data_IF_511392893478
#
_entry.id   IF_511392893478
#
_cell.length_a   1.000
_cell.length_b   1.000
_cell.length_c   1.000
_cell.angle_alpha   90.00
_cell.angle_beta   90.00
_cell.angle_gamma   90.00
#
_symmetry.space_group_name_H-M   'P 1'
#
loop_
_entity.id
_entity.type
_entity.pdbx_description
1 polymer ?
#
# COMPACT_ATOMS: atom_id res chain seq x y z
N UNK A 1 -38.83 -12.97 15.76
CA UNK A 1 -37.38 -12.28 15.16
C UNK A 1 -37.52 -13.21 13.95
N UNK A 2 -37.57 -12.50 12.95
CA UNK A 2 -37.19 -12.81 11.29
C UNK A 2 -35.72 -13.50 11.43
N UNK A 3 -35.86 -14.89 11.42
CA UNK A 3 -34.61 -15.60 10.80
C UNK A 3 -33.40 -14.54 9.48
N UNK A 4 -32.68 -14.65 9.62
CA UNK A 4 -32.43 -14.39 7.48
C UNK A 4 -32.28 -15.83 7.46
N UNK A 5 -32.79 -15.90 5.56
CA UNK A 5 -32.66 -16.31 4.85
C UNK A 5 -31.57 -17.83 4.58
N UNK A 6 -31.36 -18.82 4.70
CA UNK A 6 -29.82 -19.73 4.72
C UNK A 6 -29.58 -19.33 3.62
N UNK A 7 -30.52 -18.91 2.60
CA UNK A 7 -29.92 -19.02 0.87
C UNK A 7 -30.42 -16.95 0.50
N UNK A 8 -29.41 -16.25 0.50
CA UNK A 8 -29.08 -14.99 0.17
C UNK A 8 -29.02 -14.28 -1.64
N UNK A 9 -30.18 -14.49 -2.23
CA UNK A 9 -29.73 -14.41 -3.62
C UNK A 9 -29.53 -12.69 -4.28
N UNK A 10 -28.34 -12.47 -4.10
CA UNK A 10 -28.20 -11.01 -4.22
C UNK A 10 -27.54 -10.73 -5.99
N UNK A 11 -26.87 -10.69 -6.35
CA UNK A 11 -26.87 -10.17 -7.94
C UNK A 11 -27.35 -11.66 -8.73
N UNK A 12 -27.58 -12.77 -8.66
CA UNK A 12 -28.29 -13.85 -8.70
C UNK A 12 -29.38 -13.77 -9.41
N UNK A 13 -30.12 -12.78 -8.98
CA UNK A 13 -31.71 -12.24 -9.21
C UNK A 13 -31.58 -11.61 -10.12
N UNK A 14 -30.81 -11.14 -10.83
CA UNK A 14 -30.81 -10.36 -12.10
C UNK A 14 -30.08 -10.88 -12.77
N UNK A 15 -30.43 -10.94 -14.57
CA UNK A 15 -29.57 -11.54 -15.46
C UNK A 15 -28.08 -11.07 -15.67
N UNK A 16 -27.60 -11.88 -15.96
CA UNK A 16 -25.91 -12.17 -16.00
C UNK A 16 -25.57 -10.66 -16.22
N UNK A 17 -24.27 -9.90 -15.60
CA UNK A 17 -23.68 -8.45 -16.41
C UNK A 17 -22.88 -8.90 -17.78
N UNK A 18 -23.20 -8.15 -18.35
CA UNK A 18 -22.21 -8.36 -19.73
C UNK A 18 -21.04 -7.17 -19.71
N UNK A 19 -19.79 -7.57 -20.17
CA UNK A 19 -18.92 -6.47 -20.66
C UNK A 19 -19.52 -5.01 -21.76
N UNK A 20 -20.08 -5.60 -22.52
CA UNK A 20 -20.07 -4.83 -23.81
C UNK A 20 -21.68 -4.15 -23.36
N UNK A 21 -22.56 -4.52 -22.34
CA UNK A 21 -23.44 -4.00 -21.75
C UNK A 21 -22.85 -2.47 -21.09
N UNK A 22 -22.25 -3.18 -20.32
CA UNK A 22 -21.42 -1.85 -19.72
C UNK A 22 -21.03 -0.86 -20.25
N UNK A 23 -20.03 -1.44 -21.25
CA UNK A 23 -19.38 -0.03 -22.56
C UNK A 23 -20.46 0.48 -22.96
N UNK A 24 -21.69 0.25 -23.75
CA UNK A 24 -22.70 0.88 -24.13
C UNK A 24 -23.35 1.84 -23.14
N UNK A 25 -23.62 1.35 -21.46
CA UNK A 25 -23.59 2.34 -20.94
C UNK A 25 -22.90 3.75 -20.36
N UNK A 26 -21.46 3.57 -20.30
CA UNK A 26 -20.40 4.29 -20.36
C UNK A 26 -20.24 5.17 -21.23
N UNK A 27 -20.71 4.37 -22.90
CA UNK A 27 -20.56 5.00 -24.07
C UNK A 27 -21.59 6.33 -23.96
N UNK A 28 -22.93 6.05 -23.64
CA UNK A 28 -23.64 6.88 -23.65
C UNK A 28 -23.72 8.15 -22.39
N UNK A 29 -22.96 8.03 -21.44
CA UNK A 29 -22.17 8.75 -20.49
C UNK A 29 -21.26 10.00 -21.01
N UNK A 30 -20.34 9.44 -22.03
CA UNK A 30 -19.41 9.55 -22.23
C UNK A 30 -19.79 10.62 -23.69
N UNK A 31 -20.91 10.62 -24.50
CA UNK A 31 -21.55 11.30 -25.17
C UNK A 31 -22.08 12.45 -24.84
N UNK A 32 -22.35 12.95 -23.66
CA UNK A 32 -22.76 13.68 -22.62
C UNK A 32 -21.73 14.41 -22.65
N UNK A 33 -20.42 14.30 -22.48
CA UNK A 33 -19.16 15.07 -22.06
C UNK A 33 -18.28 15.44 -23.21
N UNK A 34 -18.87 14.84 -24.60
CA UNK A 34 -18.16 15.28 -25.73
C UNK A 34 -16.92 14.00 -26.09
N UNK A 35 -16.84 13.50 -24.85
CA UNK A 35 -15.79 12.21 -24.85
C UNK A 35 -15.44 11.24 -26.50
N UNK A 36 -17.05 10.26 -26.32
CA UNK A 36 -17.13 9.53 -27.13
C UNK A 36 -18.42 10.42 -28.21
N UNK A 37 -18.66 9.55 -29.68
CA UNK A 37 -19.65 9.85 -30.13
C UNK A 37 -20.37 8.25 -30.67
N UNK A 38 -21.42 8.81 -31.41
CA UNK A 38 -22.02 7.11 -32.11
C UNK A 38 -21.14 6.43 -32.51
N UNK A 39 -20.11 6.37 -33.70
CA UNK A 39 -19.18 5.66 -34.00
C UNK A 39 -18.10 5.10 -33.34
N UNK A 40 -18.20 5.80 -31.62
CA UNK A 40 -16.86 4.93 -30.92
C UNK A 40 -17.21 3.70 -30.77
N UNK A 41 -16.10 2.91 -31.18
CA UNK A 41 -16.37 1.45 -31.15
C UNK A 41 -16.68 0.90 -29.50
N UNK A 42 -17.11 -0.11 -29.23
CA UNK A 42 -16.84 -0.49 -27.61
C UNK A 42 -15.91 -0.84 -27.03
N UNK A 43 -15.30 -1.22 -27.78
CA UNK A 43 -13.76 -1.41 -27.50
C UNK A 43 -12.70 -0.59 -26.83
N UNK A 44 -12.91 0.54 -27.46
CA UNK A 44 -12.32 1.86 -27.44
C UNK A 44 -13.18 2.55 -25.80
N UNK A 45 -14.34 1.97 -25.51
CA UNK A 45 -14.73 3.44 -24.36
C UNK A 45 -13.51 2.94 -23.03
N UNK A 46 -13.23 1.65 -22.86
CA UNK A 46 -12.60 1.79 -21.45
C UNK A 46 -11.49 2.73 -21.54
N UNK A 47 -10.68 2.59 -22.90
CA UNK A 47 -9.32 3.34 -23.11
C UNK A 47 -9.99 4.79 -22.90
N UNK A 48 -10.83 5.15 -23.58
CA UNK A 48 -11.30 6.89 -23.25
C UNK A 48 -11.35 7.39 -21.55
N UNK A 49 -11.54 6.13 -20.64
CA UNK A 49 -11.63 6.45 -18.74
C UNK A 49 -10.40 5.89 -18.91
N UNK A 50 -8.93 5.62 -19.20
CA UNK A 50 -7.72 5.08 -18.74
C UNK A 50 -6.94 6.29 -18.51
N UNK A 51 -6.21 6.34 -17.44
CA UNK A 51 -5.67 7.68 -16.63
C UNK A 51 -4.14 6.66 -16.70
N UNK A 52 -3.42 7.70 -17.23
CA UNK A 52 -1.47 7.40 -17.19
C UNK A 52 -1.39 8.10 -15.92
N UNK A 53 -0.23 7.13 -14.93
CA UNK A 53 0.37 7.83 -14.29
C UNK A 53 1.37 8.30 -14.53
N UNK A 54 2.08 9.22 -13.38
CA UNK A 54 3.47 10.13 -13.66
C UNK A 54 4.36 9.05 -14.38
N UNK A 55 4.70 8.07 -13.81
CA UNK A 55 5.58 6.91 -14.56
C UNK A 55 4.95 6.74 -16.08
N UNK A 56 4.18 6.87 -16.66
CA UNK A 56 3.68 5.92 -17.52
C UNK A 56 2.69 4.40 -18.06
N UNK A 57 2.12 4.29 -16.40
CA UNK A 57 1.51 3.19 -16.38
C UNK A 57 0.05 3.48 -16.65
N UNK A 58 -0.43 2.87 -17.01
CA UNK A 58 -2.09 2.80 -17.47
C UNK A 58 -2.94 2.11 -16.60
N UNK A 59 -3.93 3.16 -15.97
CA UNK A 59 -4.84 3.13 -14.90
C UNK A 59 -6.07 2.49 -15.95
N UNK A 60 -6.48 1.43 -15.48
CA UNK A 60 -7.98 1.25 -16.24
C UNK A 60 -8.65 1.52 -15.43
N UNK A 61 -10.20 2.13 -15.65
CA UNK A 61 -11.34 2.81 -15.18
C UNK A 61 -12.15 1.06 -14.25
N UNK A 62 -12.07 -0.01 -14.84
CA UNK A 62 -12.45 -0.84 -14.64
C UNK A 62 -11.83 -2.37 -14.27
N UNK A 63 -11.29 -3.38 -13.22
CA UNK A 63 -10.50 -4.29 -12.78
C UNK A 63 -11.25 -5.37 -12.57
N UNK A 64 -11.24 -6.71 -12.98
CA UNK A 64 -12.41 -7.32 -12.45
C UNK A 64 -11.67 -8.97 -12.64
N UNK A 65 -12.07 -9.90 -12.11
CA UNK A 65 -11.40 -11.25 -11.55
C UNK A 65 -10.33 -11.68 -12.27
N UNK A 66 -10.52 -11.11 -13.83
CA UNK A 66 -10.07 -11.72 -14.71
C UNK A 66 -8.16 -11.02 -14.87
N UNK A 67 -8.58 -9.92 -13.83
CA UNK A 67 -7.07 -8.83 -14.57
C UNK A 67 -6.32 -9.47 -12.62
N UNK A 68 -6.71 -10.34 -12.10
CA UNK A 68 -6.35 -10.64 -10.69
C UNK A 68 -4.60 -11.18 -10.97
N UNK A 69 -4.05 -11.34 -10.31
CA UNK A 69 -2.50 -11.84 -10.03
C UNK A 69 -2.56 -13.04 -9.28
N UNK A 70 -2.22 -14.21 -10.20
CA UNK A 70 -2.15 -15.12 -9.86
C UNK A 70 -0.75 -15.26 -8.60
N UNK A 71 -1.11 -15.69 -7.28
CA UNK A 71 0.07 -16.35 -6.40
C UNK A 71 -0.63 -16.61 -5.14
N UNK A 72 -0.71 -17.27 -4.55
CA UNK A 72 -0.80 -17.93 -2.57
C UNK A 72 0.18 -17.05 -1.66
N UNK A 73 0.12 -16.18 -0.70
CA UNK A 73 0.59 -15.45 0.13
C UNK A 73 1.81 -16.47 0.44
N UNK A 74 2.84 -16.12 0.69
CA UNK A 74 4.23 -16.87 1.24
C UNK A 74 4.93 -17.61 0.15
N UNK A 75 4.53 -17.91 -0.92
CA UNK A 75 5.16 -19.06 -2.13
C UNK A 75 5.47 -17.92 -3.67
N UNK A 76 6.63 -18.40 -3.92
CA UNK A 76 6.95 -17.91 -5.33
C UNK A 76 5.84 -17.75 -6.29
N UNK A 77 5.62 -16.62 -7.16
CA UNK A 77 6.95 -16.00 -6.90
C UNK A 77 6.88 -14.60 -6.10
N UNK A 78 6.03 -15.06 -4.97
CA UNK A 78 6.40 -14.20 -3.57
C UNK A 78 5.50 -12.58 -4.00
N UNK A 79 4.59 -12.63 -5.07
CA UNK A 79 3.69 -11.48 -5.04
C UNK A 79 3.35 -10.76 -3.53
N UNK A 80 2.69 -11.87 -2.96
CA UNK A 80 1.69 -11.65 -1.61
C UNK A 80 2.93 -12.38 -0.57
N UNK A 81 4.54 -11.66 -0.07
CA UNK A 81 4.91 -12.09 0.51
C UNK A 81 4.23 -12.26 1.91
N UNK A 82 4.86 -13.35 2.52
CA UNK A 82 4.63 -13.11 4.41
C UNK A 82 5.55 -13.66 4.77
N UNK A 83 5.76 -12.57 5.95
CA UNK A 83 7.04 -12.95 6.89
C UNK A 83 6.88 -13.43 8.02
N UNK A 84 7.42 -14.26 9.07
CA UNK A 84 6.37 -14.94 9.72
C UNK A 84 6.72 -14.15 11.02
N UNK A 85 6.82 -12.85 11.18
CA UNK A 85 7.27 -11.98 11.96
C UNK A 85 6.09 -10.94 12.05
N UNK A 86 5.91 -11.10 10.79
CA UNK A 86 4.19 -9.98 10.82
C UNK A 86 2.82 -10.02 11.32
N UNK A 87 3.21 -11.78 11.80
CA UNK A 87 1.65 -11.95 12.43
C UNK A 87 1.31 -11.51 13.90
N UNK A 88 0.97 -10.73 14.44
CA UNK A 88 0.83 -10.01 15.70
C UNK A 88 0.26 -8.55 15.45
N UNK A 89 -0.22 -8.02 16.72
CA UNK A 89 -0.20 -6.52 16.97
C UNK A 89 0.39 -5.58 16.09
N UNK A 90 1.62 -5.67 15.66
CA UNK A 90 2.35 -4.82 14.77
C UNK A 90 2.70 -5.59 13.42
N UNK A 91 1.98 -5.49 12.36
CA UNK A 91 2.12 -6.34 10.83
C UNK A 91 3.41 -5.58 10.18
N UNK A 92 4.00 -4.39 10.35
CA UNK A 92 5.19 -3.81 10.07
C UNK A 92 6.21 -3.37 11.52
N UNK A 93 7.59 -2.83 11.24
CA UNK A 93 8.44 -2.52 11.48
C UNK A 93 7.97 -0.82 11.54
N UNK A 94 7.77 -0.34 12.97
CA UNK A 94 7.84 1.19 13.36
C UNK A 94 9.42 2.18 13.67
N UNK A 95 10.35 2.40 12.34
CA UNK A 95 11.64 2.99 12.06
C UNK A 95 11.87 4.33 12.03
N UNK A 96 12.22 4.82 13.46
CA UNK A 96 12.30 6.41 13.35
C UNK A 96 13.38 6.67 12.74
N UNK A 97 14.03 7.69 12.12
CA UNK A 97 14.91 8.27 11.37
C UNK A 97 15.35 9.48 12.53
N UNK A 98 16.36 9.28 12.89
CA UNK A 98 17.20 10.24 13.51
C UNK A 98 18.05 10.55 12.75
N UNK A 99 18.78 12.17 12.89
CA UNK A 99 19.68 12.89 12.40
C UNK A 99 20.16 13.82 13.18
N UNK A 100 20.07 14.15 14.46
CA UNK A 100 20.20 15.04 15.14
C UNK A 100 21.96 14.80 15.41
N UNK A 101 22.51 16.05 15.28
CA UNK A 101 24.25 15.95 15.23
C UNK A 101 24.71 15.93 16.61
N UNK A 102 23.82 16.61 17.79
CA UNK A 102 24.16 16.20 19.49
C UNK A 102 23.44 15.04 19.87
N UNK A 103 24.97 13.88 19.88
CA UNK A 103 24.42 12.95 20.65
C UNK A 103 23.47 12.53 21.89
N UNK A 104 23.97 13.59 22.69
CA UNK A 104 22.89 13.78 23.94
C UNK A 104 21.49 14.03 23.64
N UNK A 105 20.73 15.00 22.47
CA UNK A 105 19.33 15.11 21.80
C UNK A 105 19.39 13.92 20.76
N UNK A 106 20.16 13.68 20.26
CA UNK A 106 19.58 12.09 19.70
C UNK A 106 19.17 11.32 20.40
N UNK A 107 20.44 10.92 21.65
CA UNK A 107 19.87 10.00 22.79
C UNK A 107 18.61 10.09 23.47
N UNK A 108 18.04 11.68 23.49
CA UNK A 108 16.48 11.52 24.12
C UNK A 108 15.67 11.12 23.66
N UNK A 109 16.36 11.77 22.14
CA UNK A 109 14.59 11.30 21.57
C UNK A 109 14.79 10.00 20.54
N UNK A 110 15.53 8.72 20.76
CA UNK A 110 15.64 7.76 20.54
C UNK A 110 14.71 7.12 21.21
N UNK A 111 15.47 6.79 22.72
CA UNK A 111 14.59 6.48 24.13
C UNK A 111 12.85 6.92 24.35
N UNK A 112 12.87 7.81 23.91
CA UNK A 112 11.57 8.22 23.73
C UNK A 112 10.52 7.98 22.75
N UNK A 113 11.16 7.67 21.58
CA UNK A 113 10.31 6.64 20.64
C UNK A 113 10.15 5.60 20.54
N UNK A 114 11.47 4.63 21.56
CA UNK A 114 11.02 3.28 21.79
C UNK A 114 9.97 3.18 22.78
N UNK A 115 9.78 4.22 23.89
CA UNK A 115 9.64 4.07 24.94
C UNK A 115 7.88 4.13 24.96
N UNK A 116 7.33 4.81 23.37
CA UNK A 116 6.05 5.05 22.85
C UNK A 116 5.86 4.31 21.50
N UNK A 117 6.79 2.93 21.15
CA UNK A 117 5.89 2.10 20.33
C UNK A 117 7.07 2.43 19.16
N UNK A 118 7.78 2.77 18.91
CA UNK A 118 9.05 2.71 18.30
C UNK A 118 9.50 1.57 18.19
N UNK A 119 9.67 0.71 17.26
CA UNK A 119 9.93 -1.02 17.22
C UNK A 119 11.82 -0.90 16.89
N UNK A 120 11.95 -0.48 15.76
CA UNK A 120 13.82 0.43 15.61
C UNK A 120 14.16 1.54 15.25
N UNK A 121 15.40 1.82 14.99
CA UNK A 121 15.88 3.15 14.68
C UNK A 121 16.94 3.27 13.54
N UNK A 122 16.33 4.45 13.29
CA UNK A 122 17.19 4.54 11.77
C UNK A 122 18.22 5.86 12.11
N UNK A 123 19.25 5.37 12.42
CA UNK A 123 20.29 6.17 12.39
C UNK A 123 20.87 7.07 11.66
N UNK A 124 20.80 8.50 10.87
CA UNK A 124 22.25 8.83 9.86
C UNK A 124 23.21 9.40 10.63
N UNK A 125 24.12 8.70 9.80
CA UNK A 125 25.85 9.36 10.39
C UNK A 125 26.30 9.95 9.47
N UNK A 126 26.92 10.79 10.23
CA UNK A 126 28.36 11.65 9.46
C UNK A 126 27.31 12.74 8.55
N UNK A 127 28.01 13.65 7.13
CA UNK A 127 27.52 14.42 6.71
C UNK A 127 25.62 15.13 6.86
N UNK A 128 24.95 15.57 7.57
CA UNK A 128 24.10 15.82 7.85
C UNK A 128 23.29 15.28 9.06
N UNK A 129 24.42 14.14 9.61
CA UNK A 129 23.68 13.79 11.01
C UNK A 129 24.16 13.69 12.33
N UNK A 130 24.27 12.46 13.29
CA UNK A 130 25.09 12.25 14.20
C UNK A 130 26.64 12.12 13.57
N UNK A 131 27.50 12.57 13.93
CA UNK A 131 29.07 12.37 13.86
C UNK A 131 29.39 10.71 14.43
N UNK A 132 30.18 9.99 13.55
CA UNK A 132 30.46 8.43 14.34
C UNK A 132 31.01 8.80 15.48
N UNK A 133 31.98 9.49 15.84
CA UNK A 133 32.56 9.66 17.25
C UNK A 133 31.33 9.39 18.47
N UNK A 134 30.08 10.08 18.11
CA UNK A 134 28.60 10.57 19.12
C UNK A 134 28.27 9.13 18.69
N UNK A 135 28.36 8.31 18.29
CA UNK A 135 27.41 7.38 17.90
C UNK A 135 26.98 6.34 19.25
N UNK A 136 28.32 5.89 20.32
CA UNK A 136 27.96 4.99 21.48
C UNK A 136 27.58 6.29 22.10
N UNK A 137 27.40 7.36 22.37
CA UNK A 137 26.72 7.99 22.74
C UNK A 137 25.14 8.80 22.73
N UNK A 138 25.21 8.23 21.36
CA UNK A 138 23.53 8.34 21.24
C UNK A 138 22.38 6.98 21.31
N UNK A 139 23.21 6.20 21.16
CA UNK A 139 22.66 4.72 21.78
C UNK A 139 22.77 3.98 22.85
N UNK A 140 23.24 5.25 24.44
CA UNK A 140 23.29 4.94 25.45
C UNK A 140 22.00 4.36 25.99
N UNK A 141 21.75 3.41 26.32
CA UNK A 141 20.41 2.87 26.84
C UNK A 141 19.42 2.31 26.21
N UNK A 142 20.17 1.81 25.01
CA UNK A 142 19.03 1.68 23.77
C UNK A 142 19.63 -0.08 24.46
N UNK A 143 18.40 -1.06 24.47
CA UNK A 143 18.66 -2.44 24.38
C UNK A 143 19.10 -2.87 22.99
N UNK A 144 19.94 -3.16 22.44
CA UNK A 144 20.14 -3.70 20.97
C UNK A 144 19.94 -4.83 20.56
N UNK A 145 19.53 -5.96 21.63
CA UNK A 145 19.24 -7.36 21.56
C UNK A 145 17.20 -6.82 21.09
N UNK A 146 17.04 -5.95 21.14
CA UNK A 146 15.76 -5.56 21.49
C UNK A 146 14.93 -5.01 20.17
N UNK A 147 15.70 -3.45 20.26
CA UNK A 147 15.84 -2.60 19.28
C UNK A 147 16.99 -2.44 18.28
N UNK A 148 16.12 -3.03 17.07
CA UNK A 148 17.46 -3.07 15.49
C UNK A 148 17.84 -1.46 15.12
N UNK A 149 19.07 -1.51 14.89
CA UNK A 149 19.58 -0.42 14.67
C UNK A 149 20.37 -0.42 12.99
N UNK A 150 19.80 0.67 12.26
CA UNK A 150 20.17 0.84 10.54
C UNK A 150 21.00 1.80 10.59
N UNK A 151 21.96 2.18 10.24
CA UNK A 151 22.96 3.53 9.92
C UNK A 151 23.04 4.10 8.16
#
# INVERSE_FOLDING_TARGET
>A
MTVPPEELELAAAFPPAERDRWREMVKGVLRKSGAATDDTPLEEIEGLLTRESYDGVPVAALYTRSDAPAGRPGLAPYVREVRPDGEGLAGWDVRQRHADPDPAAAREAILADLENGATSVWLRLGEGGLPVAGLADALRGVLLDLAPVVL
#
